data_IF_177973847880
#
_entry.id   IF_177973847880
#
_cell.length_a   1.000
_cell.length_b   1.000
_cell.length_c   1.000
_cell.angle_alpha   90.00
_cell.angle_beta   90.00
_cell.angle_gamma   90.00
#
_symmetry.space_group_name_H-M   'P 1'
#
loop_
_entity.id
_entity.type
_entity.pdbx_description
1 polymer ?
#
# COMPACT_ATOMS: atom_id res chain seq x y z
N UNK A 1 -12.08 -11.69 -2.82
CA UNK A 1 -10.52 -12.37 -2.13
C UNK A 1 -9.85 -12.99 -3.21
N UNK A 2 -9.92 -12.92 -4.38
CA UNK A 2 -9.13 -13.27 -5.34
C UNK A 2 -8.42 -11.91 -5.27
N UNK A 3 -8.53 -10.92 -5.91
CA UNK A 3 -8.42 -9.64 -5.90
C UNK A 3 -7.24 -9.31 -4.96
N UNK A 4 -7.83 -9.54 -3.45
CA UNK A 4 -6.90 -9.46 -2.53
C UNK A 4 -5.55 -10.31 -2.42
N UNK A 5 -5.80 -11.59 -2.88
CA UNK A 5 -4.41 -12.19 -3.24
C UNK A 5 -3.37 -12.01 -4.20
N UNK A 6 -4.46 -11.02 -5.08
CA UNK A 6 -3.68 -10.57 -6.39
C UNK A 6 -2.65 -9.64 -6.39
N UNK A 7 -3.65 -8.05 -5.91
CA UNK A 7 -3.24 -7.01 -5.97
C UNK A 7 -2.16 -6.44 -5.18
N UNK A 8 -1.63 -6.88 -3.75
CA UNK A 8 -0.63 -6.63 -3.06
C UNK A 8 0.89 -6.80 -4.07
N UNK A 9 0.84 -8.20 -5.10
CA UNK A 9 2.09 -8.05 -5.53
C UNK A 9 1.81 -7.49 -7.10
N UNK A 10 0.66 -7.80 -8.01
CA UNK A 10 0.96 -7.43 -9.28
C UNK A 10 0.25 -6.29 -9.60
N UNK A 11 -0.37 -5.71 -8.72
CA UNK A 11 -1.22 -4.24 -8.69
C UNK A 11 0.12 -3.12 -8.08
N UNK A 12 0.55 -4.09 -6.85
CA UNK A 12 1.74 -2.67 -6.84
C UNK A 12 3.73 -2.29 -8.01
N UNK A 13 3.30 -4.12 -8.32
CA UNK A 13 4.01 -3.80 -9.79
C UNK A 13 4.20 -3.29 -10.86
N UNK A 14 2.68 -3.98 -11.31
CA UNK A 14 2.04 -2.65 -12.33
C UNK A 14 2.43 -1.16 -12.28
N UNK A 15 2.42 -0.40 -11.04
CA UNK A 15 2.65 0.39 -10.57
C UNK A 15 4.34 1.34 -9.97
N UNK A 16 4.73 0.31 -10.45
CA UNK A 16 6.23 0.18 -10.25
C UNK A 16 7.02 0.38 -9.41
N UNK A 17 5.89 0.50 -7.83
CA UNK A 17 6.24 0.34 -6.55
C UNK A 17 7.36 -0.49 -6.20
N UNK A 18 7.74 -1.70 -7.05
CA UNK A 18 8.03 -2.92 -6.39
C UNK A 18 9.44 -2.84 -7.31
N UNK A 19 10.57 -3.17 -6.25
CA UNK A 19 11.93 -3.78 -6.89
C UNK A 19 12.43 -2.91 -8.28
N UNK A 20 12.11 -1.45 -8.51
CA UNK A 20 12.89 -0.81 -9.54
C UNK A 20 12.24 -1.56 -10.90
N UNK A 21 11.47 -2.61 -11.00
CA UNK A 21 11.51 -3.54 -12.61
C UNK A 21 10.78 -2.78 -13.30
N UNK A 22 9.80 -1.53 -13.11
CA UNK A 22 8.55 -1.10 -13.81
C UNK A 22 9.23 -0.58 -15.39
N UNK A 23 10.20 -0.15 -16.11
CA UNK A 23 10.77 -0.33 -17.00
C UNK A 23 11.34 -1.35 -17.51
N UNK A 24 11.96 -2.13 -17.19
CA UNK A 24 12.40 -3.18 -17.50
C UNK A 24 10.93 -4.17 -18.14
N UNK A 25 10.14 -4.36 -17.00
CA UNK A 25 8.87 -4.90 -17.40
C UNK A 25 7.93 -4.60 -18.33
N UNK A 26 8.58 -3.40 -18.98
CA UNK A 26 7.22 -2.58 -19.89
C UNK A 26 6.21 -2.47 -19.11
N UNK A 27 5.87 -2.12 -17.78
CA UNK A 27 4.53 -2.34 -17.00
C UNK A 27 3.16 -0.96 -17.46
N UNK A 28 3.86 0.18 -17.72
CA UNK A 28 3.16 0.77 -18.27
C UNK A 28 2.46 0.23 -19.70
N UNK A 29 2.65 -0.71 -20.60
CA UNK A 29 1.32 -1.01 -21.12
C UNK A 29 0.85 -1.81 -20.43
N UNK A 30 0.43 -2.45 -19.37
CA UNK A 30 -0.49 -3.10 -18.60
C UNK A 30 -1.46 -2.46 -18.52
N UNK A 31 -2.18 -1.46 -19.53
CA UNK A 31 -3.32 -0.84 -19.07
C UNK A 31 -4.64 -0.81 -18.63
N UNK A 32 -5.25 -2.30 -18.56
CA UNK A 32 -6.35 -3.04 -17.87
C UNK A 32 -5.63 -3.20 -15.81
N UNK A 33 -4.69 -3.82 -16.35
CA UNK A 33 -4.14 -4.10 -14.66
C UNK A 33 -3.57 -3.17 -13.99
N UNK A 34 -3.18 -1.73 -14.48
CA UNK A 34 -3.22 -0.23 -13.84
C UNK A 34 -4.39 0.13 -13.85
N UNK A 35 -5.77 0.03 -14.30
CA UNK A 35 -6.63 0.34 -14.47
C UNK A 35 -7.50 -0.07 -13.29
N UNK A 36 -7.41 -1.35 -12.71
CA UNK A 36 -7.78 -2.72 -12.04
C UNK A 36 -6.80 -1.74 -10.61
N UNK A 37 -5.64 -2.09 -10.76
CA UNK A 37 -4.97 -1.56 -9.86
C UNK A 37 -5.27 -0.09 -8.87
N UNK A 38 -5.64 0.53 -9.03
CA UNK A 38 -6.10 2.04 -9.00
C UNK A 38 -7.66 2.13 -8.74
N UNK A 39 -8.52 0.97 -8.87
CA UNK A 39 -9.39 1.18 -8.57
C UNK A 39 -9.54 0.23 -7.22
N UNK A 40 -8.95 -0.62 -6.78
CA UNK A 40 -8.48 -1.91 -5.48
C UNK A 40 -8.17 -0.27 -4.84
N UNK A 41 -6.77 0.61 -5.00
CA UNK A 41 -6.04 1.59 -4.15
C UNK A 41 -7.20 2.76 -3.66
N UNK A 42 -8.03 2.78 -4.37
CA UNK A 42 -8.98 3.77 -4.05
C UNK A 42 -10.10 3.38 -2.54
N UNK A 43 -9.68 1.78 -2.30
CA UNK A 43 -10.93 1.45 -1.69
C UNK A 43 -10.70 1.87 -0.33
N UNK A 44 -11.18 2.63 0.65
CA UNK A 44 -10.92 2.52 2.12
C UNK A 44 -10.31 1.11 3.14
N UNK A 45 -10.47 0.42 2.77
CA UNK A 45 -10.18 -0.75 3.78
C UNK A 45 -8.83 -1.13 2.79
N UNK A 46 -8.54 -0.95 1.46
CA UNK A 46 -6.91 -1.34 0.68
C UNK A 46 -6.19 -0.59 1.47
N UNK A 47 -6.44 0.85 1.54
CA UNK A 47 -5.63 2.03 2.08
C UNK A 47 -5.21 1.45 3.89
N UNK A 48 -6.37 1.19 4.37
CA UNK A 48 -6.44 0.72 5.81
C UNK A 48 -5.54 -0.19 5.97
N UNK A 49 -5.65 -1.32 5.30
CA UNK A 49 -5.05 -2.73 5.48
C UNK A 49 -3.68 -2.55 4.97
N UNK A 50 -3.06 -2.07 4.19
CA UNK A 50 -1.76 -1.80 3.46
C UNK A 50 -0.68 -0.90 4.56
N UNK A 51 -1.70 -0.77 5.60
CA UNK A 51 -0.55 -0.24 6.46
C UNK A 51 -0.22 -1.00 8.09
N UNK A 52 -1.01 -1.90 8.30
CA UNK A 52 -1.10 -2.63 9.29
C UNK A 52 0.00 -3.68 8.96
N UNK A 53 1.33 -3.42 10.16
CA UNK A 53 2.40 -4.54 9.83
C UNK A 53 3.50 -3.49 9.35
N UNK A 54 2.94 -2.94 8.51
CA UNK A 54 4.10 -2.25 7.89
C UNK A 54 5.43 -1.25 8.45
N UNK A 55 6.41 -1.50 8.20
CA UNK A 55 7.96 -0.89 9.09
C UNK A 55 8.61 -0.20 7.94
N UNK A 56 7.94 0.34 7.03
CA UNK A 56 8.88 1.12 5.74
C UNK A 56 7.85 2.14 4.61
N UNK A 57 8.40 2.46 4.23
CA UNK A 57 7.73 4.07 3.74
C UNK A 57 7.55 5.14 4.40
N UNK A 58 6.52 5.72 4.23
CA UNK A 58 6.42 7.12 4.58
C UNK A 58 5.72 6.94 5.93
N UNK A 59 6.42 7.90 7.55
CA UNK A 59 5.16 7.06 8.27
C UNK A 59 4.38 7.35 8.46
N UNK A 60 3.35 8.09 8.04
CA UNK A 60 2.01 8.37 8.02
C UNK A 60 1.53 6.81 6.92
N UNK A 61 1.67 6.06 6.51
CA UNK A 61 1.54 4.71 5.97
C UNK A 61 1.59 3.46 7.07
N UNK A 62 2.51 3.77 7.97
CA UNK A 62 3.09 2.71 9.03
C UNK A 62 1.86 2.66 9.98
N UNK A 63 1.55 1.44 10.24
CA UNK A 63 0.91 1.61 11.58
C UNK A 63 1.48 -0.20 11.96
N UNK A 64 2.66 -0.15 13.17
CA UNK A 64 3.44 -1.41 13.08
C UNK A 64 2.76 -2.41 13.49
N UNK A 65 1.78 -2.15 14.35
CA UNK A 65 0.92 -3.26 15.26
C UNK A 65 -0.69 -2.54 15.29
N UNK A 66 -1.93 -3.51 15.01
CA UNK A 66 -3.39 -3.12 15.10
C UNK A 66 -3.62 -3.94 16.15
N UNK A 67 -4.56 -3.53 16.98
CA UNK A 67 -5.36 -4.25 18.15
C UNK A 67 -6.80 -3.49 18.35
N UNK A 68 -6.59 -2.22 17.83
CA UNK A 68 -8.08 -1.15 18.04
C UNK A 68 -8.43 -0.52 16.35
N UNK A 69 -9.74 0.05 16.60
CA UNK A 69 -9.81 0.79 15.04
C UNK A 69 -9.26 2.14 14.94
N UNK A 70 -9.38 2.71 16.09
CA UNK A 70 -8.86 4.25 16.65
C UNK A 70 -7.53 4.37 16.25
N UNK A 71 -6.55 2.79 16.41
CA UNK A 71 -5.02 2.80 16.01
C UNK A 71 -4.98 4.02 14.89
N UNK A 72 -5.80 3.23 13.93
CA UNK A 72 -5.47 4.58 12.34
C UNK A 72 -5.33 6.10 12.65
N UNK A 73 -5.90 6.59 13.83
CA UNK A 73 -6.10 7.60 14.14
C UNK A 73 -4.95 8.44 14.58
N UNK A 74 -4.24 7.65 15.85
CA UNK A 74 -3.57 7.97 16.89
C UNK A 74 -2.54 7.08 17.22
N UNK A 75 -2.14 6.48 16.19
CA UNK A 75 -1.00 5.42 16.55
C UNK A 75 0.09 4.99 15.05
N UNK A 76 -0.27 5.86 13.99
CA UNK A 76 0.62 5.72 13.07
C UNK A 76 1.65 6.53 13.18
N UNK A 77 3.07 5.69 12.35
CA UNK A 77 4.12 5.83 13.29
C UNK A 77 4.52 7.40 13.60
N UNK A 78 4.21 7.93 12.23
CA UNK A 78 4.14 9.95 12.26
C UNK A 78 3.11 10.57 13.50
N UNK A 79 2.56 9.98 14.18
CA UNK A 79 2.27 10.09 15.48
C UNK A 79 2.84 9.91 17.08
N UNK A 80 3.87 8.73 16.52
CA UNK A 80 4.92 8.15 17.84
C UNK A 80 6.14 8.62 17.81
N UNK A 81 6.60 8.90 16.03
CA UNK A 81 8.08 9.66 15.85
C UNK A 81 7.71 11.09 16.31
N UNK A 82 8.62 11.60 17.20
CA UNK A 82 8.61 13.04 17.38
C UNK A 82 9.58 13.49 16.24
N UNK A 83 8.88 14.90 15.31
CA UNK A 83 10.37 15.25 14.61
C UNK A 83 11.56 15.74 15.23
N UNK A 84 12.37 15.44 14.53
CA UNK A 84 13.80 15.58 15.07
C UNK A 84 13.94 17.29 15.32
#
# INVERSE_FOLDING_TARGET
>A
IADMAIWPWYGSLAKGERYDSGEFLQVHEYTHVIRWADEIEARPAVKRGRMVNRVMGPLETQLHERHDASDFQYKTQDKLQKPA
#
